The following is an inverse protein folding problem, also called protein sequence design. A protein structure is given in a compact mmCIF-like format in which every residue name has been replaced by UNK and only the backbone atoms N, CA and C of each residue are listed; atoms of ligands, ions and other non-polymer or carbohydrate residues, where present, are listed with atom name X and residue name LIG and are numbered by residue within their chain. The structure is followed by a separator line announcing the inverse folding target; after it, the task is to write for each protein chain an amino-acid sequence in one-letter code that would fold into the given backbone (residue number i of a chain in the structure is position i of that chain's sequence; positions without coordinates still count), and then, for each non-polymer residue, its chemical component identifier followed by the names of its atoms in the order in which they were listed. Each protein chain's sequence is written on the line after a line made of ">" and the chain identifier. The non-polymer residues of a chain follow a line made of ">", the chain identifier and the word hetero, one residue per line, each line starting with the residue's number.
data_IF_262909082484
#
_entry.id   IF_262909082484
#
_cell.length_a   1.000
_cell.length_b   1.000
_cell.length_c   1.000
_cell.angle_alpha   90.00
_cell.angle_beta   90.00
_cell.angle_gamma   90.00
#
_symmetry.space_group_name_H-M   'P 1'
#
loop_
_entity.id
_entity.type
_entity.pdbx_description
1 polymer ?
#
# COMPACT_ATOMS: atom_id res chain seq x y z
N UNK A 1 3.05 3.16 7.35
CA UNK A 1 3.50 3.95 5.75
C UNK A 1 2.22 4.31 5.29
N UNK A 2 1.23 5.08 5.02
CA UNK A 2 -0.38 5.04 4.40
C UNK A 2 -0.19 5.68 3.07
N UNK A 3 -0.58 4.53 2.27
CA UNK A 3 -0.21 4.44 0.56
C UNK A 3 -1.66 3.95 -0.21
N UNK A 4 -2.77 5.03 0.15
CA UNK A 4 -4.08 4.69 -0.76
C UNK A 4 -3.68 5.05 -1.75
N UNK A 5 -2.60 5.78 -2.58
CA UNK A 5 -1.94 5.82 -4.49
C UNK A 5 -1.98 4.65 -4.74
N UNK A 6 -1.60 3.66 -4.17
CA UNK A 6 -0.98 2.47 -4.77
C UNK A 6 -2.63 2.06 -5.43
N UNK A 7 -3.60 2.03 -4.55
CA UNK A 7 -4.67 1.23 -4.91
C UNK A 7 -5.54 2.37 -5.97
N UNK A 8 -4.77 3.25 -5.81
CA UNK A 8 -5.50 4.73 -6.62
C UNK A 8 -5.32 4.43 -8.00
N UNK A 9 -3.77 3.92 -8.55
CA UNK A 9 -3.28 4.00 -9.56
C UNK A 9 -2.01 2.84 -9.34
N UNK A 10 -2.65 1.52 -9.45
CA UNK A 10 -2.30 0.56 -9.48
C UNK A 10 -0.71 0.22 -10.37
N UNK A 11 -1.39 0.25 -11.63
CA UNK A 11 -0.20 0.21 -12.96
C UNK A 11 0.58 0.72 -12.62
N UNK A 12 1.13 2.47 -11.81
CA UNK A 12 2.18 2.80 -11.96
C UNK A 12 2.86 2.80 -10.63
N UNK A 13 1.90 2.45 -9.32
CA UNK A 13 2.83 1.84 -8.35
C UNK A 13 3.39 0.61 -8.50
N UNK A 14 3.32 -0.21 -9.58
CA UNK A 14 4.12 -1.79 -9.85
C UNK A 14 5.19 -0.88 -10.12
N UNK A 15 5.37 -0.07 -10.65
CA UNK A 15 7.50 0.52 -11.34
C UNK A 15 7.73 0.70 -9.94
N UNK A 16 7.62 1.11 -9.13
CA UNK A 16 8.41 1.78 -7.71
C UNK A 16 7.91 1.72 -6.51
N UNK A 17 6.67 1.55 -6.01
CA UNK A 17 6.20 0.94 -4.76
C UNK A 17 6.53 0.51 -3.70
N UNK A 18 7.25 -0.60 -4.35
CA UNK A 18 7.92 -1.70 -2.96
C UNK A 18 9.43 -1.27 -3.31
N UNK A 19 10.49 -1.34 -4.07
CA UNK A 19 11.34 -0.48 -3.81
C UNK A 19 11.49 1.10 -3.31
N UNK A 20 10.25 1.65 -3.29
CA UNK A 20 10.33 2.72 -2.71
C UNK A 20 10.06 2.21 -0.97
N UNK A 21 9.02 1.11 -1.42
CA UNK A 21 9.25 0.94 0.61
C UNK A 21 10.17 0.69 1.20
N UNK A 22 10.62 -0.54 0.53
CA UNK A 22 11.98 -1.07 1.11
C UNK A 22 13.17 -0.05 1.86
N UNK A 23 13.02 0.81 0.68
CA UNK A 23 14.17 2.25 1.05
C UNK A 23 13.44 2.92 1.95
N UNK A 24 12.11 2.94 2.34
CA UNK A 24 11.98 3.96 3.44
C UNK A 24 11.62 3.00 4.81
N UNK A 25 11.76 1.53 5.04
CA UNK A 25 11.43 0.79 5.88
C UNK A 25 13.16 0.45 5.96
N UNK A 26 14.29 0.62 5.33
CA UNK A 26 15.85 0.86 5.45
C UNK A 26 16.18 0.57 7.18
N UNK A 27 16.48 -0.18 7.94
CA UNK A 27 17.44 0.27 8.70
C UNK A 27 15.85 0.25 10.16
N UNK A 28 15.19 0.67 10.01
CA UNK A 28 14.23 0.34 10.79
C UNK A 28 14.02 -0.88 12.03
N UNK A 29 14.04 -1.22 13.07
CA UNK A 29 14.34 -2.54 14.00
C UNK A 29 12.69 -2.61 14.55
N UNK A 30 11.48 -1.60 14.77
CA UNK A 30 10.50 -1.96 15.17
C UNK A 30 9.56 -2.36 13.87
N UNK A 31 8.88 -3.23 14.21
CA UNK A 31 7.42 -3.08 14.10
C UNK A 31 6.70 -2.10 12.54
N UNK A 32 6.77 -2.62 11.52
CA UNK A 32 6.45 -1.26 10.61
C UNK A 32 5.19 -2.05 9.74
N UNK A 33 4.68 -1.36 9.29
CA UNK A 33 3.37 -1.55 8.92
C UNK A 33 3.11 -1.08 7.69
N UNK A 34 2.66 -1.16 6.25
CA UNK A 34 2.09 -0.57 5.23
C UNK A 34 0.19 -0.29 5.23
N UNK A 35 0.05 0.69 5.27
CA UNK A 35 -1.77 0.59 5.54
C UNK A 35 -2.16 0.76 3.57
N UNK A 36 -2.72 -0.06 2.98
CA UNK A 36 -3.71 0.23 1.97
C UNK A 36 -5.04 0.11 2.21
N UNK A 37 -5.69 1.38 1.44
CA UNK A 37 -6.87 1.98 2.03
C UNK A 37 -7.24 2.44 -0.09
N UNK A 38 -8.89 2.14 0.05
CA UNK A 38 -9.52 2.85 -0.96
C UNK A 38 -9.72 4.65 -0.79
N UNK A 39 -8.99 5.38 0.25
CA UNK A 39 -9.03 6.81 0.04
C UNK A 39 -9.88 7.25 0.96
N UNK A 40 -9.97 8.34 1.59
CA UNK A 40 -11.36 8.77 2.17
C UNK A 40 -12.31 9.04 2.04
N UNK A 41 -13.70 8.69 2.34
CA UNK A 41 -14.72 7.78 1.38
C UNK A 41 -16.00 9.36 1.43
N UNK A 42 -15.07 10.48 1.49
CA UNK A 42 -16.00 11.62 1.05
C UNK A 42 -15.21 12.30 -0.53
N UNK A 43 -14.46 11.33 -0.78
CA UNK A 43 -13.51 12.01 -1.71
C UNK A 43 -13.81 11.05 -3.24
N UNK A 44 -14.29 9.36 -2.64
CA UNK A 44 -14.01 7.95 -3.86
C UNK A 44 -15.79 7.73 -4.15
N UNK A 45 -16.19 7.76 -4.96
CA UNK A 45 -17.58 7.46 -5.02
C UNK A 45 -17.83 6.10 -5.60
N UNK A 46 -16.93 5.97 -6.33
CA UNK A 46 -17.23 4.02 -6.82
C UNK A 46 -15.79 2.98 -5.97
N UNK A 47 -15.76 2.64 -4.29
CA UNK A 47 -14.82 1.71 -4.33
C UNK A 47 -15.03 0.14 -4.68
N UNK A 48 -13.86 -0.03 -5.46
CA UNK A 48 -13.62 -1.23 -6.37
C UNK A 48 -13.69 -2.37 -5.13
N UNK A 49 -14.30 -3.43 -5.80
CA UNK A 49 -14.46 -4.72 -4.97
C UNK A 49 -13.79 -5.48 -4.09
N UNK A 50 -12.05 -5.06 -4.32
CA UNK A 50 -10.73 -5.43 -3.86
C UNK A 50 -10.01 -4.72 -4.39
N UNK A 51 -8.47 -5.03 -4.00
CA UNK A 51 -7.16 -4.41 -4.11
C UNK A 51 -6.79 -5.47 -5.14
N UNK A 52 -6.19 -3.91 -5.80
CA UNK A 52 -5.32 -4.16 -7.35
C UNK A 52 -3.58 -4.29 -7.30
N UNK A 53 -3.71 -3.68 -6.10
CA UNK A 53 -2.41 -3.61 -6.14
C UNK A 53 -1.87 -4.36 -4.48
N UNK A 54 -2.61 -5.04 -3.83
CA UNK A 54 -2.19 -5.67 -2.71
C UNK A 54 -1.40 -6.97 -2.92
N UNK A 55 -1.32 -7.90 -3.74
CA UNK A 55 -0.38 -9.14 -4.16
C UNK A 55 0.83 -8.91 -4.48
N UNK A 56 1.07 -7.28 -4.64
CA UNK A 56 2.56 -7.13 -4.82
C UNK A 56 3.19 -6.65 -3.50
N UNK A 57 2.25 -6.35 -2.73
CA UNK A 57 2.94 -6.40 -0.80
C UNK A 57 3.74 -7.09 -0.28
N UNK A 58 2.78 -8.84 -0.88
CA UNK A 58 4.13 -9.80 -0.27
C UNK A 58 5.31 -9.54 -0.78
N UNK A 59 6.00 -8.71 -1.32
CA UNK A 59 7.11 -8.40 -1.99
C UNK A 59 7.47 -7.52 -1.13
N UNK A 60 7.16 -6.68 -0.38
CA UNK A 60 7.45 -5.54 0.46
C UNK A 60 8.18 -5.95 2.02
N UNK A 61 9.31 -5.15 2.34
CA UNK A 61 9.84 -5.23 3.80
C UNK A 61 9.34 -5.08 4.81
N UNK A 62 7.86 -4.68 4.91
CA UNK A 62 7.15 -4.21 5.93
C UNK A 62 6.57 -5.82 7.42
N UNK A 63 6.65 -5.51 8.12
CA UNK A 63 5.69 -6.94 8.89
C UNK A 63 4.51 -6.69 8.87
N UNK A 64 4.05 -5.63 8.68
CA UNK A 64 2.30 -6.21 8.65
C UNK A 64 1.55 -5.04 7.43
N UNK A 65 0.17 -5.95 7.04
CA UNK A 65 -0.51 -5.13 5.89
C UNK A 65 -1.75 -4.53 6.69
N UNK A 66 -2.21 -3.16 6.35
CA UNK A 66 -3.33 -2.53 7.11
C UNK A 66 -4.33 -2.60 5.77
N UNK A 67 -5.28 -3.43 5.81
CA UNK A 67 -6.47 -3.23 4.80
C UNK A 67 -8.10 -2.58 5.40
N UNK A 68 -8.53 -1.79 4.61
CA UNK A 68 -9.79 -2.01 4.57
C UNK A 68 -10.90 -2.83 4.87
N UNK A 69 -11.95 -3.23 5.59
CA UNK A 69 -12.69 -4.19 5.40
C UNK A 69 -14.03 -3.61 4.72
#
# INVERSE_FOLDING_TARGET
>A
LDEPYMQAQPDRARAYAVPAIDCALAGVRKTTVVHLCFGYAFAVKDKPSGYSFLPELDRCAADQISIEA
#
